data_IF_807826465374
#
_entry.id   IF_807826465374
#
_cell.length_a   1.000
_cell.length_b   1.000
_cell.length_c   1.000
_cell.angle_alpha   90.00
_cell.angle_beta   90.00
_cell.angle_gamma   90.00
#
_symmetry.space_group_name_H-M   'P 1'
#
loop_
_entity.id
_entity.type
_entity.pdbx_description
1 polymer ?
#
# COMPACT_ATOMS: atom_id res chain seq x y z
N UNK A 1 -0.24 29.49 5.82
CA UNK A 1 0.23 28.92 7.43
C UNK A 1 0.72 27.59 6.57
N UNK A 2 1.60 26.81 6.68
CA UNK A 2 2.02 25.54 6.01
C UNK A 2 2.00 24.56 7.24
N UNK A 3 1.28 23.32 6.26
CA UNK A 3 1.64 22.09 7.43
C UNK A 3 2.51 21.34 6.88
N UNK A 4 3.45 21.15 8.23
CA UNK A 4 4.99 20.39 8.18
C UNK A 4 4.42 18.91 8.10
N UNK A 5 4.89 18.09 6.86
CA UNK A 5 4.41 16.67 6.76
C UNK A 5 6.32 16.22 6.82
N UNK A 6 7.21 16.54 7.38
CA UNK A 6 8.03 15.74 7.51
C UNK A 6 8.65 14.48 8.35
N UNK A 7 7.77 14.60 9.34
CA UNK A 7 7.80 13.21 10.33
C UNK A 7 6.38 12.70 9.79
N UNK A 8 6.23 11.08 9.11
CA UNK A 8 5.25 10.50 8.31
C UNK A 8 3.77 10.14 9.93
N UNK A 9 4.72 10.08 10.98
CA UNK A 9 4.04 9.83 11.69
C UNK A 9 3.48 11.04 13.11
N UNK A 10 3.79 12.04 12.26
CA UNK A 10 3.25 13.28 13.60
C UNK A 10 3.48 14.19 12.17
N UNK A 11 1.79 14.76 11.88
CA UNK A 11 2.06 16.37 10.98
C UNK A 11 1.51 17.56 12.23
N UNK A 12 2.84 18.77 12.03
CA UNK A 12 2.47 19.59 12.67
C UNK A 12 1.58 21.08 12.20
N UNK A 13 0.48 21.63 12.48
CA UNK A 13 -0.32 22.86 11.61
C UNK A 13 0.65 23.99 12.94
N UNK A 14 1.21 25.12 12.65
CA UNK A 14 0.87 26.16 14.02
C UNK A 14 0.28 27.42 12.97
N UNK A 15 -0.31 27.87 13.95
CA UNK A 15 -1.12 29.10 14.39
C UNK A 15 -0.72 30.05 14.67
N UNK A 16 -0.86 31.37 15.15
CA UNK A 16 -0.29 32.29 15.66
C UNK A 16 -0.56 32.39 17.03
N UNK A 17 -1.97 31.26 17.45
CA UNK A 17 -2.29 31.16 18.54
C UNK A 17 -2.08 29.72 19.37
N UNK A 18 -2.40 28.76 18.27
CA UNK A 18 -2.62 27.34 18.77
C UNK A 18 -1.70 26.46 17.09
N UNK A 19 -1.06 25.36 18.22
CA UNK A 19 -0.50 24.41 17.82
C UNK A 19 -1.51 23.22 17.37
N UNK A 20 -1.50 22.46 16.20
CA UNK A 20 -2.15 21.29 15.95
C UNK A 20 -1.64 20.25 15.24
N UNK A 21 -1.43 19.29 15.66
CA UNK A 21 -0.69 18.15 15.53
C UNK A 21 -1.65 16.71 15.33
N UNK A 22 -1.23 16.33 13.89
CA UNK A 22 -2.05 15.15 13.49
C UNK A 22 -1.26 13.94 13.93
N UNK A 23 -1.61 13.12 15.12
CA UNK A 23 -0.94 11.97 15.36
C UNK A 23 -0.98 10.86 14.88
N UNK A 24 -0.01 9.65 14.13
CA UNK A 24 -0.39 8.52 13.62
C UNK A 24 -0.59 8.87 12.10
N UNK A 25 -0.34 9.44 11.53
CA UNK A 25 -0.40 10.01 9.94
C UNK A 25 -1.53 9.91 9.73
N UNK A 26 -1.42 9.48 8.60
CA UNK A 26 -2.85 9.60 7.52
C UNK A 26 -2.69 8.39 6.22
N UNK A 27 -3.91 7.76 6.54
CA UNK A 27 -4.27 6.72 5.46
C UNK A 27 -4.18 7.24 3.93
N UNK A 28 -3.55 6.74 3.33
CA UNK A 28 -3.68 6.90 1.52
C UNK A 28 -4.72 6.21 0.98
N UNK A 29 -4.67 5.05 1.13
CA UNK A 29 -5.87 4.08 0.80
C UNK A 29 -7.49 4.38 1.16
N UNK A 30 -8.25 5.15 0.13
CA UNK A 30 -9.56 5.36 0.39
C UNK A 30 -9.58 7.14 0.28
N UNK A 31 -9.57 6.97 -1.14
CA UNK A 31 -10.08 9.02 -0.84
C UNK A 31 -11.46 9.39 -0.20
N UNK A 32 -12.42 8.50 0.15
CA UNK A 32 -13.67 8.75 0.76
C UNK A 32 -14.08 9.05 2.24
N UNK A 33 -12.78 8.57 2.98
CA UNK A 33 -12.87 9.19 4.65
C UNK A 33 -11.22 9.57 4.87
N UNK A 34 -11.19 10.80 5.95
CA UNK A 34 -10.10 11.02 6.35
C UNK A 34 -10.12 11.05 7.79
N UNK A 35 -9.90 9.95 8.42
CA UNK A 35 -10.08 9.63 9.63
C UNK A 35 -8.70 10.17 10.73
N UNK A 36 -8.41 10.93 11.03
CA UNK A 36 -6.80 11.08 11.88
C UNK A 36 -7.48 11.76 13.08
N UNK A 37 -6.29 11.79 14.13
CA UNK A 37 -6.32 11.88 15.45
C UNK A 37 -5.54 13.24 15.80
N UNK A 38 -6.35 14.10 15.99
CA UNK A 38 -6.01 15.80 16.18
C UNK A 38 -5.34 15.77 17.68
N UNK A 39 -4.29 16.66 17.58
CA UNK A 39 -4.25 17.02 19.08
C UNK A 39 -4.24 18.55 19.17
N UNK A 40 -4.91 19.45 20.16
CA UNK A 40 -4.64 20.83 20.33
C UNK A 40 -4.36 21.35 21.25
N UNK A 41 -3.61 22.31 20.64
CA UNK A 41 -2.64 23.21 21.90
C UNK A 41 -2.29 24.61 21.92
N UNK A 42 -2.46 25.32 22.97
CA UNK A 42 -2.58 26.44 23.03
C UNK A 42 -0.89 27.06 23.34
N UNK A 43 -0.35 27.76 22.15
CA UNK A 43 1.39 27.94 21.92
C UNK A 43 1.49 29.83 22.78
N UNK A 44 0.34 30.84 22.00
CA UNK A 44 -0.22 31.77 22.18
C UNK A 44 -1.17 32.15 22.06
N UNK A 45 -1.02 33.27 23.67
CA UNK A 45 -2.46 33.59 23.88
C UNK A 45 -2.32 35.53 23.12
N UNK A 46 -3.07 35.65 22.31
CA UNK A 46 -2.86 37.46 22.46
C UNK A 46 -3.89 37.82 22.86
N UNK A 47 -5.03 37.22 23.55
CA UNK A 47 -6.03 37.88 24.77
C UNK A 47 -5.83 37.81 26.59
N UNK A 48 -5.09 39.00 26.56
CA UNK A 48 -4.29 39.09 28.27
C UNK A 48 -5.40 38.95 29.08
N UNK A 49 -6.73 38.72 28.90
CA UNK A 49 -7.98 38.39 29.65
C UNK A 49 -8.14 37.19 30.51
N UNK A 50 -7.49 36.39 29.70
CA UNK A 50 -7.37 35.07 30.19
C UNK A 50 -5.91 33.92 30.63
N UNK A 51 -5.12 35.54 31.23
CA UNK A 51 -3.64 35.09 31.86
C UNK A 51 -4.02 33.99 33.33
N UNK A 52 -5.08 34.15 34.05
CA UNK A 52 -5.20 33.86 35.61
C UNK A 52 -4.78 32.54 35.77
N UNK A 53 -5.18 31.60 34.82
CA UNK A 53 -4.93 29.78 35.10
C UNK A 53 -3.96 29.20 34.89
N UNK A 54 -2.57 28.74 35.17
CA UNK A 54 -1.75 28.02 34.98
C UNK A 54 -1.97 26.33 34.75
N UNK A 55 -2.75 25.95 35.14
CA UNK A 55 -3.36 24.82 35.02
C UNK A 55 -3.83 24.74 33.66
N UNK A 56 -4.35 25.46 33.08
CA UNK A 56 -4.96 25.51 31.69
C UNK A 56 -3.66 25.61 30.68
N UNK A 57 -2.65 26.04 30.46
CA UNK A 57 -1.56 26.35 29.84
C UNK A 57 -0.79 25.49 29.20
N UNK A 58 -1.24 23.96 29.73
CA UNK A 58 -1.07 22.29 29.72
C UNK A 58 -1.71 21.93 28.97
N UNK A 59 -3.19 22.61 28.61
CA UNK A 59 -4.22 21.63 28.26
C UNK A 59 -4.28 20.97 27.09
N UNK A 60 -4.28 19.99 26.13
CA UNK A 60 -4.16 19.60 24.98
C UNK A 60 -5.22 18.78 24.96
N UNK A 61 -6.09 19.10 23.86
CA UNK A 61 -7.33 18.44 23.79
C UNK A 61 -7.28 17.76 22.40
N UNK A 62 -7.47 16.13 22.90
CA UNK A 62 -6.87 14.69 21.45
C UNK A 62 -8.45 14.50 21.11
N UNK A 63 -8.69 14.24 20.03
CA UNK A 63 -9.88 13.88 19.43
C UNK A 63 -9.34 13.21 18.07
N UNK A 64 -10.04 11.77 18.14
CA UNK A 64 -10.44 11.16 16.57
C UNK A 64 -11.60 11.60 16.17
N UNK A 65 -11.10 11.85 15.26
CA UNK A 65 -12.77 12.08 14.17
C UNK A 65 -12.46 12.25 12.21
N UNK A 66 -13.27 12.05 11.63
CA UNK A 66 -13.25 12.36 10.34
C UNK A 66 -13.36 13.93 9.59
N UNK A 67 -12.35 14.19 8.94
CA UNK A 67 -12.56 15.44 8.45
C UNK A 67 -13.81 15.66 6.98
N UNK A 68 -14.21 14.61 6.47
CA UNK A 68 -15.24 14.86 5.57
C UNK A 68 -16.52 14.78 6.56
N UNK A 69 -16.78 14.32 8.17
CA UNK A 69 -18.13 14.73 8.57
C UNK A 69 -18.18 16.02 9.70
N UNK A 70 -19.04 16.95 8.64
CA UNK A 70 -19.50 18.04 9.02
C UNK A 70 -20.10 18.22 10.90
N UNK A 71 -20.25 16.92 10.86
CA UNK A 71 -21.15 17.13 12.27
C UNK A 71 -20.23 16.76 13.13
N UNK A 72 -19.32 15.72 12.84
CA UNK A 72 -17.78 15.78 13.83
C UNK A 72 -17.11 16.89 13.74
N UNK A 73 -16.77 17.51 12.75
CA UNK A 73 -15.89 18.55 12.81
C UNK A 73 -16.26 19.83 13.43
N UNK A 74 -17.79 20.41 13.11
CA UNK A 74 -18.94 21.10 14.02
C UNK A 74 -18.33 20.97 15.69
N UNK A 75 -18.47 19.92 16.04
CA UNK A 75 -18.91 19.34 17.56
C UNK A 75 -16.92 19.40 18.11
N UNK A 76 -16.15 18.85 17.32
CA UNK A 76 -15.05 19.45 17.80
C UNK A 76 -14.77 20.35 17.95
N UNK A 77 -15.14 21.59 16.94
CA UNK A 77 -14.83 22.73 16.95
C UNK A 77 -15.21 23.61 18.35
N UNK A 78 -16.73 23.19 18.53
CA UNK A 78 -17.15 23.69 20.02
C UNK A 78 -16.73 23.04 20.74
N UNK A 79 -15.99 21.96 21.22
CA UNK A 79 -15.55 21.51 21.94
C UNK A 79 -14.08 22.34 22.58
N UNK A 80 -13.13 22.33 21.51
CA UNK A 80 -12.11 22.87 21.58
C UNK A 80 -12.16 24.21 22.17
N UNK A 81 -12.94 24.60 21.20
CA UNK A 81 -13.11 26.64 21.34
C UNK A 81 -13.54 26.55 22.86
N UNK A 82 -14.87 25.78 23.23
CA UNK A 82 -15.15 25.91 24.87
C UNK A 82 -13.85 25.70 25.99
N UNK A 83 -13.39 24.36 25.64
CA UNK A 83 -12.12 23.54 26.49
C UNK A 83 -10.94 24.78 26.58
N UNK A 84 -10.47 25.53 25.77
CA UNK A 84 -9.35 26.12 25.48
C UNK A 84 -9.57 27.31 25.26
N UNK A 85 -10.98 27.69 25.58
CA UNK A 85 -11.33 29.68 25.21
C UNK A 85 -11.04 30.15 23.91
N UNK A 86 -10.84 29.41 23.12
CA UNK A 86 -10.13 29.84 21.66
C UNK A 86 -11.28 30.25 21.01
N UNK A 87 -11.48 31.44 19.60
CA UNK A 87 -12.26 32.24 19.07
C UNK A 87 -12.52 30.46 17.89
N UNK A 88 -13.91 30.15 17.69
CA UNK A 88 -14.32 29.11 17.25
C UNK A 88 -13.77 29.47 15.36
N UNK A 89 -13.92 30.55 14.95
CA UNK A 89 -13.99 31.45 13.79
C UNK A 89 -12.06 31.07 13.18
N UNK A 90 -11.52 30.97 14.11
CA UNK A 90 -10.08 30.84 13.93
C UNK A 90 -9.64 29.54 13.46
N UNK A 91 -9.88 28.78 14.40
CA UNK A 91 -10.19 27.02 14.55
C UNK A 91 -10.80 26.32 13.24
N UNK A 92 -11.89 27.36 13.07
CA UNK A 92 -13.11 26.36 11.77
C UNK A 92 -11.71 26.93 10.36
N UNK A 93 -11.29 27.92 10.37
CA UNK A 93 -9.80 28.47 9.18
C UNK A 93 -8.74 27.47 8.99
N UNK A 94 -8.34 27.03 10.31
CA UNK A 94 -7.33 26.55 10.52
C UNK A 94 -7.40 24.85 10.08
N UNK A 95 -8.41 23.89 10.58
CA UNK A 95 -9.32 22.99 10.14
C UNK A 95 -9.73 22.93 8.79
N UNK A 96 -10.03 23.73 7.92
CA UNK A 96 -10.39 24.22 6.72
C UNK A 96 -9.59 23.67 5.59
N UNK A 97 -7.87 24.74 6.11
CA UNK A 97 -6.62 24.65 5.99
C UNK A 97 -6.17 23.47 5.80
N UNK A 98 -6.04 22.96 6.73
CA UNK A 98 -5.40 21.55 6.93
C UNK A 98 -6.57 20.91 6.02
N UNK A 99 -7.34 20.95 5.84
CA UNK A 99 -8.14 19.43 4.94
C UNK A 99 -7.41 19.56 3.68
N UNK A 100 -7.43 21.23 3.38
CA UNK A 100 -6.79 21.02 1.93
C UNK A 100 -5.74 20.25 1.55
N UNK A 101 -4.33 20.82 2.39
CA UNK A 101 -3.42 20.29 2.61
C UNK A 101 -3.55 18.96 2.37
N UNK A 102 -3.49 18.32 3.48
CA UNK A 102 -4.01 16.91 3.28
C UNK A 102 -4.58 16.42 1.86
N UNK A 103 -5.61 16.86 1.59
CA UNK A 103 -5.90 16.53 0.13
C UNK A 103 -4.70 16.61 -0.76
N UNK A 104 -4.14 17.60 -0.46
CA UNK A 104 -3.06 17.66 -1.28
C UNK A 104 -2.09 16.84 -1.22
N UNK A 105 -1.31 16.41 -0.29
CA UNK A 105 -0.97 15.64 0.26
C UNK A 105 -0.95 14.24 -0.44
N UNK A 106 -2.39 14.05 0.06
CA UNK A 106 -2.70 12.55 -0.20
C UNK A 106 -2.48 12.47 -1.82
N UNK A 107 -3.13 13.21 -2.98
CA UNK A 107 -2.80 13.04 -4.33
C UNK A 107 -1.30 12.98 -4.70
N UNK A 108 -0.45 13.72 -3.87
CA UNK A 108 1.00 14.08 -4.46
C UNK A 108 1.51 12.52 -4.18
N UNK A 109 0.90 11.57 -3.06
CA UNK A 109 1.61 10.56 -2.47
C UNK A 109 0.71 9.67 -3.37
N UNK A 110 -0.03 9.37 -4.14
CA UNK A 110 -0.62 8.40 -4.91
C UNK A 110 0.15 8.52 -6.11
N UNK A 111 0.37 10.07 -6.34
CA UNK A 111 0.73 9.85 -7.96
C UNK A 111 2.42 9.31 -7.73
N UNK A 112 2.91 9.79 -6.55
CA UNK A 112 4.29 9.33 -6.39
C UNK A 112 3.82 7.30 -5.76
N UNK A 113 3.18 7.00 -5.32
CA UNK A 113 2.76 4.99 -5.21
C UNK A 113 2.87 4.90 -6.91
N UNK A 114 2.36 5.44 -7.79
CA UNK A 114 1.89 4.75 -9.38
C UNK A 114 3.27 5.10 -9.90
N UNK A 115 4.45 5.90 -9.55
CA UNK A 115 5.52 5.81 -10.40
C UNK A 115 6.62 5.08 -8.97
N UNK A 116 5.63 3.71 -8.43
CA UNK A 116 6.72 2.83 -7.78
C UNK A 116 7.90 2.26 -8.58
N UNK A 117 8.70 2.59 -8.95
CA UNK A 117 10.23 2.37 -9.64
C UNK A 117 10.28 0.81 -10.37
N UNK A 118 9.67 1.00 -11.73
CA UNK A 118 10.12 0.16 -12.49
C UNK A 118 11.69 -0.24 -12.32
N UNK A 119 12.64 -0.63 -12.02
CA UNK A 119 13.85 -0.71 -12.55
C UNK A 119 14.33 -0.42 -13.78
N UNK A 120 14.92 1.07 -13.83
CA UNK A 120 15.27 1.31 -15.47
C UNK A 120 16.66 0.24 -15.35
N UNK A 121 16.44 -0.57 -16.28
CA UNK A 121 17.51 -0.91 -17.13
C UNK A 121 18.92 -0.47 -17.77
N UNK A 122 20.03 0.19 -17.40
CA UNK A 122 20.83 0.70 -18.18
C UNK A 122 21.03 0.38 -19.82
N UNK A 123 21.28 1.01 -20.63
CA UNK A 123 21.11 0.81 -21.93
C UNK A 123 21.96 -0.75 -22.24
N UNK A 124 23.28 -0.26 -21.55
CA UNK A 124 24.15 -1.84 -21.76
C UNK A 124 23.83 -3.06 -21.08
N UNK A 125 23.17 -3.43 -19.57
CA UNK A 125 22.33 -4.35 -19.57
C UNK A 125 20.76 -4.37 -19.99
N UNK A 126 20.24 -3.58 -21.27
CA UNK A 126 19.14 -3.91 -22.12
C UNK A 126 19.67 -4.58 -23.13
N UNK A 127 20.92 -4.08 -23.85
CA UNK A 127 21.76 -4.56 -24.63
C UNK A 127 21.81 -6.34 -24.53
N UNK A 128 22.30 -6.21 -23.46
CA UNK A 128 23.03 -7.91 -22.96
C UNK A 128 21.87 -8.51 -23.16
N UNK A 129 20.95 -8.18 -22.60
CA UNK A 129 19.03 -8.89 -22.19
C UNK A 129 19.21 -9.24 -23.75
N UNK A 130 18.69 -8.32 -24.81
CA UNK A 130 18.53 -8.45 -26.22
C UNK A 130 19.16 -9.80 -26.88
N UNK A 131 20.51 -9.51 -26.57
CA UNK A 131 21.33 -10.20 -27.31
C UNK A 131 21.26 -11.58 -26.75
N UNK A 132 20.69 -11.58 -25.49
CA UNK A 132 20.60 -13.19 -25.01
C UNK A 132 19.14 -13.72 -25.47
N UNK A 133 18.52 -12.82 -25.33
CA UNK A 133 16.97 -13.36 -25.98
C UNK A 133 16.97 -13.53 -27.37
N UNK A 134 17.81 -12.79 -28.76
CA UNK A 134 17.97 -13.16 -29.69
C UNK A 134 18.43 -14.59 -30.05
N UNK A 135 19.51 -15.28 -29.14
CA UNK A 135 20.43 -16.00 -29.40
C UNK A 135 19.52 -17.74 -29.38
N UNK A 136 20.00 -18.46 -30.19
CA UNK A 136 19.83 -19.81 -30.32
C UNK A 136 19.30 -20.58 -29.14
N UNK A 137 18.28 -21.75 -29.00
CA UNK A 137 17.89 -22.87 -27.77
C UNK A 137 17.77 -21.66 -26.66
N UNK A 138 17.18 -20.48 -26.73
CA UNK A 138 16.30 -19.82 -25.87
C UNK A 138 16.33 -20.66 -24.27
N UNK A 139 15.24 -21.36 -24.62
CA UNK A 139 14.59 -22.27 -23.41
C UNK A 139 15.49 -23.01 -22.57
N UNK A 140 16.82 -23.67 -23.94
CA UNK A 140 17.90 -24.22 -22.65
C UNK A 140 18.98 -23.56 -22.39
N UNK A 141 18.95 -22.82 -22.23
CA UNK A 141 19.94 -21.28 -21.95
C UNK A 141 19.62 -20.80 -21.02
N UNK A 142 17.96 -20.59 -20.38
CA UNK A 142 16.92 -19.84 -19.59
C UNK A 142 17.04 -21.41 -18.43
N UNK A 143 17.46 -22.26 -19.08
CA UNK A 143 16.91 -23.19 -17.86
C UNK A 143 18.27 -23.64 -17.24
N UNK A 144 19.29 -23.89 -17.56
CA UNK A 144 20.71 -24.15 -17.33
C UNK A 144 21.13 -22.54 -16.73
N UNK A 145 20.99 -21.24 -16.87
CA UNK A 145 20.88 -20.53 -16.15
C UNK A 145 20.00 -20.47 -14.78
N UNK A 146 18.61 -20.98 -14.82
CA UNK A 146 18.03 -21.27 -13.59
C UNK A 146 18.84 -22.19 -12.63
N UNK A 147 19.44 -23.30 -13.01
CA UNK A 147 19.74 -24.55 -12.80
C UNK A 147 21.18 -24.01 -11.78
N UNK A 148 22.00 -22.89 -12.50
CA UNK A 148 22.99 -22.04 -12.18
C UNK A 148 22.63 -21.07 -10.46
N UNK A 149 21.35 -20.52 -10.49
CA UNK A 149 20.75 -19.69 -9.34
C UNK A 149 20.13 -20.96 -7.99
N UNK A 150 20.09 -22.28 -8.34
CA UNK A 150 20.39 -23.00 -6.88
C UNK A 150 18.98 -23.87 -7.05
N UNK A 151 18.37 -23.95 -8.23
CA UNK A 151 17.31 -24.81 -8.23
C UNK A 151 18.01 -26.41 -8.77
N UNK A 152 18.22 -27.10 -7.86
CA UNK A 152 18.94 -28.58 -8.63
C UNK A 152 17.76 -29.76 -8.28
N UNK A 153 17.52 -30.00 -9.65
CA UNK A 153 16.55 -31.36 -9.86
C UNK A 153 15.04 -30.75 -10.69
N UNK A 154 14.23 -31.51 -11.04
CA UNK A 154 12.96 -31.51 -11.91
C UNK A 154 13.26 -30.22 -12.64
N UNK A 155 14.59 -30.30 -14.04
CA UNK A 155 14.37 -29.38 -15.01
C UNK A 155 12.94 -28.88 -15.57
N UNK A 156 12.09 -30.07 -15.98
CA UNK A 156 10.96 -29.70 -16.87
C UNK A 156 9.98 -28.90 -16.29
N UNK A 157 10.20 -29.26 -14.95
CA UNK A 157 8.67 -28.38 -13.97
C UNK A 157 9.21 -27.09 -13.48
N UNK A 158 10.79 -26.89 -13.28
CA UNK A 158 11.28 -25.30 -12.91
C UNK A 158 10.89 -24.58 -14.42
N UNK A 159 11.65 -25.21 -15.44
CA UNK A 159 11.28 -24.52 -16.87
C UNK A 159 9.38 -24.14 -17.37
N UNK A 160 8.85 -24.98 -17.06
CA UNK A 160 7.06 -24.72 -16.73
C UNK A 160 6.94 -23.69 -16.07
N UNK A 161 7.28 -23.68 -15.07
CA UNK A 161 6.93 -22.82 -14.00
C UNK A 161 7.39 -21.55 -14.28
N UNK A 162 8.55 -21.63 -14.67
CA UNK A 162 9.15 -20.03 -15.43
C UNK A 162 8.09 -19.63 -16.69
N UNK A 163 7.15 -20.20 -17.39
CA UNK A 163 6.94 -20.13 -18.85
C UNK A 163 5.44 -19.97 -18.23
N UNK A 164 4.92 -20.28 -17.15
CA UNK A 164 3.64 -19.89 -16.26
C UNK A 164 3.73 -18.38 -16.12
N UNK A 165 4.79 -18.40 -15.25
CA UNK A 165 4.83 -16.87 -14.55
C UNK A 165 5.82 -15.86 -15.28
N UNK A 166 6.05 -16.11 -16.47
CA UNK A 166 6.08 -14.98 -17.59
C UNK A 166 4.62 -14.38 -18.29
N UNK A 167 3.70 -15.69 -18.83
CA UNK A 167 2.40 -15.53 -19.14
C UNK A 167 1.86 -14.72 -18.75
N UNK A 168 2.10 -13.96 -17.45
CA UNK A 168 1.36 -12.89 -16.72
C UNK A 168 1.37 -11.50 -17.72
N UNK A 169 2.60 -11.29 -18.54
CA UNK A 169 2.29 -10.67 -19.31
C UNK A 169 0.93 -10.37 -20.85
N UNK A 170 0.21 -11.72 -21.20
CA UNK A 170 -0.24 -12.13 -21.87
C UNK A 170 -2.05 -11.72 -21.43
N UNK A 171 -2.71 -11.95 -22.39
CA UNK A 171 -3.84 -11.44 -22.66
C UNK A 171 -4.39 -13.05 -21.21
N UNK A 172 -4.20 -13.49 -21.61
CA UNK A 172 -4.84 -15.02 -20.76
C UNK A 172 -3.85 -15.97 -19.83
N UNK A 173 -3.06 -15.54 -18.94
CA UNK A 173 -2.37 -16.07 -18.08
C UNK A 173 -2.83 -17.58 -17.79
N UNK A 174 -1.53 -18.05 -17.74
CA UNK A 174 -1.94 -19.50 -17.09
C UNK A 174 -1.90 -19.80 -15.29
N UNK A 175 -2.16 -20.81 -15.00
CA UNK A 175 -2.08 -20.98 -13.66
C UNK A 175 -1.46 -22.11 -13.49
N UNK A 176 -0.43 -22.22 -12.19
CA UNK A 176 -0.06 -23.39 -12.06
C UNK A 176 -0.14 -24.12 -10.42
N UNK A 177 -1.00 -25.33 -9.90
CA UNK A 177 -0.97 -25.71 -8.98
C UNK A 177 -0.29 -27.26 -8.65
N UNK A 178 0.48 -26.91 -7.50
CA UNK A 178 2.02 -28.04 -7.58
C UNK A 178 0.96 -28.78 -5.96
N UNK A 179 0.88 -29.73 -6.58
CA UNK A 179 -0.23 -30.65 -5.73
C UNK A 179 0.89 -32.03 -5.36
N UNK A 180 2.01 -32.36 -4.23
CA UNK A 180 2.40 -33.18 -3.65
C UNK A 180 3.02 -33.39 -2.18
N UNK A 181 3.78 -34.53 -2.23
CA UNK A 181 3.62 -34.82 -0.43
C UNK A 181 4.43 -33.97 0.27
N UNK A 182 4.69 -33.71 1.14
CA UNK A 182 5.38 -32.35 2.17
C UNK A 182 6.58 -33.03 2.34
N UNK A 183 7.40 -32.23 1.86
CA UNK A 183 9.04 -32.90 1.72
C UNK A 183 10.02 -33.04 0.91
N UNK A 184 8.89 -32.61 -0.11
CA UNK A 184 10.03 -32.71 -1.49
C UNK A 184 10.64 -31.90 -2.47
N UNK A 185 10.97 -30.58 -1.56
CA UNK A 185 11.43 -29.07 -1.89
C UNK A 185 10.27 -28.36 -2.80
N UNK A 186 9.50 -28.58 -2.87
CA UNK A 186 8.08 -28.04 -4.25
C UNK A 186 7.98 -27.06 -3.65
N UNK A 187 7.88 -26.04 -2.16
CA UNK A 187 7.96 -24.93 -1.56
C UNK A 187 8.70 -23.93 -2.34
N UNK A 188 10.17 -24.87 -1.94
CA UNK A 188 11.64 -24.05 -2.35
C UNK A 188 11.80 -24.30 -4.00
N UNK A 189 11.33 -24.80 -4.95
CA UNK A 189 11.28 -24.50 -6.67
C UNK A 189 10.46 -23.34 -6.95
N UNK A 190 9.07 -23.01 -5.80
CA UNK A 190 8.11 -21.90 -5.81
C UNK A 190 8.71 -21.01 -5.65
N UNK A 191 9.11 -20.59 -4.56
CA UNK A 191 9.87 -19.17 -3.78
C UNK A 191 11.25 -19.21 -4.80
N UNK A 192 11.83 -20.19 -5.47
CA UNK A 192 13.15 -19.63 -5.53
C UNK A 192 12.99 -19.00 -7.16
N UNK A 193 11.73 -19.97 -7.91
CA UNK A 193 11.30 -19.78 -9.33
C UNK A 193 10.75 -18.13 -9.12
N UNK A 194 10.02 -17.84 -8.41
CA UNK A 194 9.49 -16.66 -7.85
C UNK A 194 10.57 -15.76 -7.58
N UNK A 195 11.80 -15.86 -6.81
CA UNK A 195 12.56 -14.98 -7.04
C UNK A 195 13.36 -14.41 -8.29
N UNK A 196 13.03 -15.04 -9.36
CA UNK A 196 13.23 -14.70 -11.08
C UNK A 196 12.82 -13.96 -11.57
N UNK A 197 11.31 -13.40 -10.77
CA UNK A 197 10.70 -12.70 -10.85
C UNK A 197 10.65 -11.12 -10.27
N UNK A 198 10.55 -9.77 -10.83
CA UNK A 198 10.60 -8.17 -9.82
C UNK A 198 9.66 -8.63 -8.70
N UNK A 199 10.71 -8.07 -7.56
CA UNK A 199 9.81 -7.68 -6.56
C UNK A 199 8.08 -7.31 -6.82
N UNK A 200 8.66 -6.22 -7.25
CA UNK A 200 7.27 -4.92 -7.41
C UNK A 200 6.36 -5.96 -8.13
N UNK A 201 6.61 -7.08 -8.62
CA UNK A 201 5.31 -8.03 -10.00
C UNK A 201 4.94 -9.35 -8.78
N UNK A 202 5.19 -9.20 -7.66
CA UNK A 202 5.47 -10.18 -6.70
C UNK A 202 4.69 -9.99 -5.52
N UNK A 203 3.37 -11.00 -5.57
CA UNK A 203 2.89 -11.29 -3.89
C UNK A 203 2.90 -12.53 -3.57
N UNK A 204 3.06 -12.34 -2.31
CA UNK A 204 3.15 -13.61 -1.73
C UNK A 204 1.89 -13.48 -0.45
N UNK A 205 1.02 -14.35 -0.03
CA UNK A 205 0.00 -14.19 0.28
C UNK A 205 0.60 -16.01 0.92
N UNK A 206 0.82 -16.56 2.28
CA UNK A 206 1.00 -17.15 3.08
C UNK A 206 -0.57 -17.49 3.99
N UNK A 207 -1.26 -16.64 3.98
CA UNK A 207 -2.71 -17.16 4.22
C UNK A 207 -3.77 -16.21 4.04
N UNK A 208 -4.88 -16.98 3.33
CA UNK A 208 -6.19 -16.28 2.62
C UNK A 208 -6.68 -16.51 3.28
N UNK A 209 -7.63 -15.53 4.09
CA UNK A 209 -9.15 -15.27 4.57
C UNK A 209 -9.89 -14.76 3.63
N UNK A 210 -10.96 -15.19 3.73
CA UNK A 210 -12.45 -14.95 2.63
C UNK A 210 -12.51 -13.68 2.42
N UNK A 211 -12.45 -12.71 3.89
CA UNK A 211 -12.17 -11.52 3.11
C UNK A 211 -11.39 -10.62 2.72
N UNK A 212 -10.23 -11.50 2.51
CA UNK A 212 -8.64 -10.90 2.45
C UNK A 212 -8.81 -10.36 0.97
N UNK A 213 -9.41 -10.95 -0.23
CA UNK A 213 -9.50 -11.19 -1.27
C UNK A 213 -10.51 -9.26 -1.72
N UNK A 214 -11.39 -9.39 -1.00
CA UNK A 214 -12.23 -8.01 -1.39
C UNK A 214 -11.31 -6.72 -0.96
N UNK A 215 -10.39 -6.99 -0.35
CA UNK A 215 -9.76 -5.65 0.11
C UNK A 215 -8.26 -5.39 -0.62
N UNK A 216 -7.83 -6.22 -1.88
CA UNK A 216 -7.06 -6.16 -2.45
C UNK A 216 -8.01 -5.39 -3.26
N UNK A 217 -7.18 -4.39 -4.22
CA UNK A 217 -8.08 -3.39 -5.31
C UNK A 217 -8.35 -4.00 -6.58
N UNK A 218 -9.35 -4.26 -7.18
CA UNK A 218 -9.78 -5.24 -8.42
C UNK A 218 -8.07 -4.23 -9.63
N UNK A 219 -7.14 -3.61 -9.18
CA UNK A 219 -6.36 -3.12 -10.34
C UNK A 219 -5.04 -3.74 -9.76
N UNK A 220 -4.81 -3.30 -8.58
CA UNK A 220 -3.67 -3.84 -8.02
C UNK A 220 -3.24 -5.39 -8.34
N UNK A 221 -4.00 -6.60 -8.80
CA UNK A 221 -3.63 -7.88 -9.21
C UNK A 221 -2.95 -7.81 -10.31
N UNK A 222 -3.17 -7.12 -11.35
CA UNK A 222 -3.19 -7.01 -12.66
C UNK A 222 -1.64 -7.07 -13.28
N UNK A 223 -1.40 -8.63 -13.91
CA UNK A 223 -0.02 -8.51 -14.33
C UNK A 223 0.74 -8.89 -13.28
N UNK A 224 0.74 -9.37 -12.47
CA UNK A 224 1.08 -9.79 -10.77
C UNK A 224 1.16 -11.28 -10.67
N UNK A 225 2.23 -11.79 -10.32
CA UNK A 225 2.58 -12.88 -10.00
C UNK A 225 1.81 -13.23 -8.34
N UNK A 226 0.92 -14.20 -8.24
CA UNK A 226 0.44 -14.82 -6.70
C UNK A 226 0.90 -15.69 -6.66
N UNK A 227 1.72 -15.75 -5.35
CA UNK A 227 2.25 -17.16 -4.48
C UNK A 227 1.39 -17.32 -3.30
N UNK A 228 0.67 -18.52 -3.19
CA UNK A 228 0.33 -18.77 -2.16
C UNK A 228 0.90 -20.36 -1.63
N UNK A 229 0.84 -20.57 -0.45
CA UNK A 229 2.12 -21.54 0.17
C UNK A 229 0.89 -22.30 0.80
N UNK A 230 -0.43 -22.03 1.67
CA UNK A 230 -0.64 -23.30 2.07
C UNK A 230 -2.47 -23.14 1.55
N UNK A 231 -2.42 -24.25 1.04
CA UNK A 231 -3.67 -24.32 -0.12
C UNK A 231 -4.69 -25.30 1.07
N UNK A 232 -4.72 -26.02 2.07
CA UNK A 232 -5.59 -26.65 2.90
C UNK A 232 -6.68 -26.19 3.42
N UNK A 233 -6.59 -24.92 3.80
CA UNK A 233 -7.45 -23.45 4.19
C UNK A 233 -8.52 -23.06 3.08
N UNK A 234 -7.96 -23.25 1.79
CA UNK A 234 -8.39 -22.67 0.82
C UNK A 234 -9.26 -23.14 -0.10
N UNK A 235 -9.73 -24.46 -0.10
CA UNK A 235 -10.93 -25.11 -0.42
C UNK A 235 -11.85 -24.12 -0.87
N UNK A 236 -12.89 -23.28 0.12
CA UNK A 236 -13.78 -22.49 -0.18
C UNK A 236 -13.23 -20.92 -0.69
N UNK A 237 -12.27 -21.02 -0.63
CA UNK A 237 -11.54 -19.41 -1.33
C UNK A 237 -11.02 -19.81 -2.76
N UNK A 238 -10.37 -20.52 -3.12
CA UNK A 238 -9.75 -21.18 -4.87
C UNK A 238 -10.90 -20.91 -5.43
N UNK A 239 -12.11 -21.48 -5.45
CA UNK A 239 -13.72 -21.66 -6.29
C UNK A 239 -13.76 -20.07 -6.44
N UNK A 240 -14.10 -19.70 -5.68
CA UNK A 240 -14.42 -17.86 -5.85
C UNK A 240 -13.34 -17.06 -6.81
N UNK A 241 -11.93 -17.75 -5.98
CA UNK A 241 -10.81 -16.88 -6.46
C UNK A 241 -10.37 -17.30 -7.82
N UNK A 242 -10.42 -18.85 -8.14
CA UNK A 242 -10.47 -18.74 -9.60
C UNK A 242 -11.30 -18.61 -10.75
N UNK A 243 -12.75 -18.61 -10.35
CA UNK A 243 -14.07 -18.38 -10.90
C UNK A 243 -13.93 -16.66 -11.05
N UNK A 244 -13.64 -15.46 -10.10
CA UNK A 244 -13.52 -14.46 -9.96
C UNK A 244 -12.13 -14.05 -11.19
N UNK A 245 -11.27 -14.65 -10.93
CA UNK A 245 -10.06 -14.71 -11.98
C UNK A 245 -10.40 -14.99 -13.48
N UNK A 246 -11.53 -15.77 -13.47
CA UNK A 246 -11.64 -16.53 -15.05
C UNK A 246 -12.91 -16.19 -15.94
N UNK A 247 -14.03 -15.38 -14.67
CA UNK A 247 -15.50 -15.09 -15.11
C UNK A 247 -15.10 -13.69 -15.62
N UNK A 248 -14.28 -12.18 -14.43
CA UNK A 248 -14.12 -11.23 -14.91
C UNK A 248 -12.91 -10.98 -15.44
N UNK A 249 -13.39 -9.98 -16.72
CA UNK A 249 -12.22 -9.68 -17.68
C UNK A 249 -11.09 -8.87 -17.09
N UNK A 250 -11.16 -8.76 -16.13
CA UNK A 250 -9.97 -7.63 -15.07
C UNK A 250 -9.20 -8.40 -14.39
N UNK A 251 -9.75 -9.93 -14.01
CA UNK A 251 -8.60 -10.54 -13.07
C UNK A 251 -7.49 -11.24 -14.37
N UNK A 252 -7.94 -11.60 -15.40
CA UNK A 252 -7.16 -12.48 -16.83
C UNK A 252 -6.09 -11.85 -16.94
N UNK A 253 -5.35 -11.12 -15.80
CA UNK A 253 -3.45 -10.92 -16.14
C UNK A 253 -3.26 -10.98 -14.86
N UNK A 254 -3.31 -12.31 -13.77
CA UNK A 254 -2.47 -12.24 -13.11
C UNK A 254 -2.19 -13.39 -13.30
N UNK A 255 -1.00 -14.52 -12.73
CA UNK A 255 -0.57 -15.51 -12.97
C UNK A 255 -0.53 -16.13 -11.58
#
# INVERSE_FOLDING_TARGET
MELNTSNPHCFTYQTEELLIELLGGIRIDGLDRMRVTMKVTVVNRKHATYLTNPELAGLSVRHNLDLYNDTQVEKFIRRVAEKLETGSIALTKAIADITRQLEQYRLQQLDKQEIRKEKALSREEREDAIQFLEGKNLLQRTNEQIGKSGVVGEETNRLLMYLIFTSRKREHPLHVISLGNSGLGKTYLQEKVGELIPEEDKIEITTLSENALYYFGQRELQHRLVLIEDLDGAESVLYPVLRSMQNHSILNRCA
#
